data_IF_214662250440
#
_entry.id   IF_214662250440
#
_cell.length_a   1.000
_cell.length_b   1.000
_cell.length_c   1.000
_cell.angle_alpha   90.00
_cell.angle_beta   90.00
_cell.angle_gamma   90.00
#
_symmetry.space_group_name_H-M   'P 1'
#
loop_
_entity.id
_entity.type
_entity.pdbx_description
1 polymer ?
#
# COMPACT_ATOMS: atom_id res chain seq x y z
N UNK A 1 -31.54 18.01 -17.03
CA UNK A 1 -30.57 17.02 -17.10
C UNK A 1 -29.34 18.05 -16.65
N UNK A 2 -28.81 17.44 -15.69
CA UNK A 2 -28.34 16.30 -15.21
C UNK A 2 -27.84 16.69 -13.69
N UNK A 3 -28.44 15.88 -12.72
CA UNK A 3 -27.45 16.39 -11.15
C UNK A 3 -26.89 15.42 -10.62
N UNK A 4 -25.18 15.61 -10.74
CA UNK A 4 -24.23 14.76 -10.59
C UNK A 4 -24.59 13.89 -8.96
N UNK A 5 -24.81 12.64 -9.38
CA UNK A 5 -24.99 11.71 -8.50
C UNK A 5 -22.99 11.78 -7.85
N UNK A 6 -23.19 12.36 -6.57
CA UNK A 6 -21.31 11.84 -6.34
C UNK A 6 -21.77 10.33 -5.34
N UNK A 7 -20.83 9.51 -5.88
CA UNK A 7 -21.29 7.68 -5.37
C UNK A 7 -21.34 7.67 -4.69
N UNK A 8 -22.83 7.60 -3.47
CA UNK A 8 -23.26 6.85 -2.32
C UNK A 8 -22.26 5.75 -2.11
N UNK A 9 -21.29 5.28 -1.31
CA UNK A 9 -20.47 4.57 -0.63
C UNK A 9 -21.66 4.04 0.13
N UNK A 10 -21.40 2.78 0.49
CA UNK A 10 -22.79 2.16 1.28
C UNK A 10 -21.86 2.05 3.02
N UNK A 11 -22.83 2.78 3.45
CA UNK A 11 -23.23 3.41 5.11
C UNK A 11 -23.01 1.99 6.12
N UNK A 12 -22.09 1.02 5.32
CA UNK A 12 -21.70 0.00 6.44
C UNK A 12 -20.86 0.31 7.64
N UNK A 13 -21.09 0.77 8.69
CA UNK A 13 -20.67 0.96 10.14
C UNK A 13 -19.68 -0.32 10.59
N UNK A 14 -17.87 -0.16 10.03
CA UNK A 14 -17.22 -1.17 10.61
C UNK A 14 -18.06 -1.79 11.95
N UNK A 15 -18.02 -3.53 11.75
CA UNK A 15 -17.79 -4.71 12.70
C UNK A 15 -17.28 -3.44 14.31
N UNK A 16 -17.64 -3.49 15.39
CA UNK A 16 -16.98 -3.12 16.86
C UNK A 16 -15.66 -3.28 16.62
N UNK A 17 -14.45 -2.75 16.69
CA UNK A 17 -12.83 -3.20 16.20
C UNK A 17 -12.14 -3.59 15.02
N UNK A 18 -13.16 -3.70 14.14
CA UNK A 18 -12.45 -3.83 12.57
C UNK A 18 -11.77 -2.83 11.96
N UNK A 19 -10.78 -2.70 11.34
CA UNK A 19 -10.13 -1.64 10.55
C UNK A 19 -10.11 -2.05 9.39
N UNK A 20 -10.97 -0.49 8.26
CA UNK A 20 -10.66 -0.70 6.98
C UNK A 20 -9.68 -0.02 6.59
N UNK A 21 -9.13 -0.94 5.68
CA UNK A 21 -7.65 -0.46 4.67
C UNK A 21 -8.11 -0.03 3.23
N UNK A 22 -7.33 0.94 2.67
CA UNK A 22 -7.85 1.28 1.74
C UNK A 22 -6.88 2.11 0.92
N UNK A 23 -6.01 1.19 -0.11
CA UNK A 23 -5.37 2.20 -1.17
C UNK A 23 -5.81 2.32 -2.73
N UNK A 24 -5.18 2.81 -3.71
CA UNK A 24 -5.82 3.13 -4.98
C UNK A 24 -6.12 2.03 -5.71
N UNK A 25 -5.01 0.68 -5.03
CA UNK A 25 -5.11 -0.64 -5.91
C UNK A 25 -6.00 -1.87 -5.03
N UNK A 26 -6.62 -1.27 -3.68
CA UNK A 26 -7.22 -2.37 -2.99
C UNK A 26 -7.79 -2.24 -1.76
N UNK A 27 -8.58 -2.44 -1.38
CA UNK A 27 -9.27 -1.97 -0.20
C UNK A 27 -10.31 -3.56 0.21
N UNK A 28 -9.86 -3.70 1.64
CA UNK A 28 -9.95 -4.40 2.45
C UNK A 28 -10.33 -4.02 3.83
N UNK A 29 -11.27 -4.69 4.58
CA UNK A 29 -11.49 -4.67 6.31
C UNK A 29 -11.28 -6.15 7.38
N UNK A 30 -11.03 -5.78 8.09
CA UNK A 30 -11.01 -6.56 9.45
C UNK A 30 -9.76 -6.67 10.10
N UNK A 31 -9.43 -6.92 11.09
CA UNK A 31 -8.26 -6.89 12.16
C UNK A 31 -6.64 -7.24 11.79
N UNK A 32 -7.38 -8.91 11.54
CA UNK A 32 -6.71 -9.93 11.19
C UNK A 32 -5.59 -9.78 10.00
N UNK A 33 -6.22 -8.94 9.04
CA UNK A 33 -5.88 -8.81 7.20
C UNK A 33 -4.97 -7.73 7.30
N UNK A 34 -5.45 -6.56 8.26
CA UNK A 34 -4.52 -5.57 7.99
C UNK A 34 -3.36 -6.09 9.08
N UNK A 35 -3.34 -6.46 10.24
CA UNK A 35 -2.26 -6.98 11.30
C UNK A 35 -1.16 -7.95 9.80
N UNK A 36 -1.98 -8.50 9.25
CA UNK A 36 -0.95 -9.71 8.27
C UNK A 36 -0.22 -8.91 7.18
N UNK A 37 -0.91 -7.78 5.97
CA UNK A 37 -0.29 -7.35 5.41
C UNK A 37 0.67 -6.60 6.09
N UNK A 38 0.57 -5.77 7.48
CA UNK A 38 1.36 -4.71 7.65
C UNK A 38 2.98 -5.80 8.27
N UNK A 39 2.48 -7.07 8.39
CA UNK A 39 3.57 -8.14 9.23
C UNK A 39 4.45 -8.32 7.83
N UNK A 40 3.39 -8.61 6.72
CA UNK A 40 3.88 -9.09 5.36
C UNK A 40 4.99 -8.36 4.59
N UNK A 41 4.51 -7.02 4.93
CA UNK A 41 5.76 -5.86 4.27
C UNK A 41 6.90 -5.98 5.17
N UNK A 42 6.56 -5.55 6.52
CA UNK A 42 8.02 -6.15 7.32
C UNK A 42 8.81 -6.57 6.94
N UNK A 43 8.66 -8.33 6.76
CA UNK A 43 8.94 -9.54 6.42
C UNK A 43 9.53 -9.38 5.08
N UNK A 44 9.47 -8.82 4.04
CA UNK A 44 9.36 -8.59 2.55
C UNK A 44 10.32 -7.38 2.82
N UNK A 45 10.15 -6.53 3.07
CA UNK A 45 11.03 -5.50 3.51
C UNK A 45 12.38 -5.79 3.96
N UNK A 46 12.00 -6.73 4.70
CA UNK A 46 13.63 -7.24 5.60
C UNK A 46 14.60 -8.30 4.03
N UNK A 47 13.72 -9.17 3.87
CA UNK A 47 14.45 -9.71 2.52
C UNK A 47 14.71 -9.46 1.58
N UNK A 48 13.93 -8.58 0.76
CA UNK A 48 14.30 -8.16 -0.55
C UNK A 48 15.16 -7.15 -0.55
N UNK A 49 15.12 -5.88 0.95
CA UNK A 49 15.95 -4.65 0.70
C UNK A 49 17.72 -5.50 1.65
N UNK A 50 18.48 -4.25 1.07
CA UNK A 50 19.66 -4.34 2.26
C UNK A 50 19.53 -3.33 2.99
N UNK A 51 18.47 -2.39 2.84
CA UNK A 51 18.58 -0.91 3.77
C UNK A 51 17.24 -0.46 3.36
N UNK A 52 15.83 -0.57 4.23
CA UNK A 52 14.88 0.47 3.95
C UNK A 52 14.42 0.82 4.82
N UNK A 53 13.99 2.38 4.30
CA UNK A 53 13.69 3.31 5.74
C UNK A 53 12.35 4.18 5.50
N UNK A 54 11.88 4.18 6.42
CA UNK A 54 10.53 5.30 6.06
C UNK A 54 10.58 6.40 6.98
N UNK A 55 11.00 7.09 6.18
CA UNK A 55 10.68 9.07 6.84
C UNK A 55 9.09 9.36 6.81
N UNK A 56 9.28 9.65 8.23
CA UNK A 56 7.95 10.56 8.40
C UNK A 56 8.62 11.92 7.95
N UNK A 57 7.32 12.46 6.68
CA UNK A 57 8.08 13.82 6.38
C UNK A 57 7.46 15.22 7.08
N UNK A 58 5.82 14.44 7.89
CA UNK A 58 4.82 15.33 8.12
C UNK A 58 3.54 14.77 9.19
N UNK A 59 3.45 15.32 9.72
CA UNK A 59 1.77 14.66 10.51
C UNK A 59 1.23 15.91 10.78
N UNK A 60 -0.33 15.98 10.36
CA UNK A 60 -1.28 17.04 10.70
C UNK A 60 -2.55 16.11 11.29
N UNK A 61 -3.32 16.93 12.19
CA UNK A 61 -4.22 16.38 12.64
C UNK A 61 -5.77 17.41 12.53
N UNK A 62 -6.23 17.29 11.39
CA UNK A 62 -7.27 18.43 10.79
C UNK A 62 -8.78 17.69 11.76
N UNK A 63 -8.85 16.93 12.39
CA UNK A 63 -10.05 17.00 13.63
C UNK A 63 -9.86 16.01 14.43
N UNK A 64 -10.03 16.10 14.92
CA UNK A 64 -9.99 15.34 17.03
C UNK A 64 -9.86 13.57 16.62
N UNK A 65 -10.30 13.10 15.79
CA UNK A 65 -10.67 11.78 15.47
C UNK A 65 -9.83 11.70 14.02
N UNK A 66 -9.03 12.38 13.44
CA UNK A 66 -8.54 12.64 12.05
C UNK A 66 -6.72 12.04 12.29
N UNK A 67 -5.98 11.28 11.83
CA UNK A 67 -4.36 11.80 11.38
C UNK A 67 -4.03 11.70 10.28
N UNK A 68 -3.05 12.80 9.71
CA UNK A 68 -2.83 12.85 8.29
C UNK A 68 -1.29 12.70 8.53
N UNK A 69 -1.02 11.51 7.83
CA UNK A 69 0.67 11.38 7.82
C UNK A 69 1.34 11.68 6.55
N UNK A 70 2.30 12.91 5.94
CA UNK A 70 2.64 12.16 4.82
C UNK A 70 3.99 11.82 5.50
N UNK A 71 4.76 10.65 4.05
CA UNK A 71 5.75 9.92 4.50
C UNK A 71 6.45 9.51 3.09
N UNK A 72 8.02 9.26 2.93
CA UNK A 72 8.30 8.62 2.26
C UNK A 72 9.58 7.44 2.52
N UNK A 73 8.98 6.49 1.74
CA UNK A 73 10.15 4.80 1.86
C UNK A 73 10.76 5.04 0.74
N UNK A 74 12.21 4.86 1.51
CA UNK A 74 13.25 4.89 0.77
C UNK A 74 13.59 3.13 0.57
N UNK A 75 14.12 2.85 -0.13
CA UNK A 75 15.03 1.26 -0.30
C UNK A 75 15.71 0.68 -1.16
N UNK A 76 16.85 -0.02 -1.28
CA UNK A 76 18.03 -0.75 -1.76
C UNK A 76 18.05 -1.86 -1.88
N UNK A 77 16.96 -2.18 -3.54
CA UNK A 77 17.20 -3.92 -3.25
C UNK A 77 18.23 -4.47 -3.41
N UNK A 78 17.99 -5.86 -2.61
CA UNK A 78 19.42 -6.92 -2.79
C UNK A 78 19.61 -7.69 -4.25
N UNK A 79 19.90 -6.87 -5.00
CA UNK A 79 20.23 -7.16 -6.38
C UNK A 79 21.61 -7.05 -6.73
N UNK A 80 22.10 -7.31 -8.17
CA UNK A 80 23.64 -7.10 -8.17
C UNK A 80 24.13 -5.71 -8.84
N UNK A 81 23.48 -5.09 -9.28
CA UNK A 81 23.35 -3.90 -9.61
C UNK A 81 23.05 -2.85 -8.53
N UNK A 82 23.33 -1.93 -8.35
CA UNK A 82 23.30 -0.10 -8.23
C UNK A 82 21.48 0.35 -8.00
N UNK A 83 20.87 -0.03 -7.15
CA UNK A 83 19.41 0.43 -7.54
C UNK A 83 18.75 1.00 -6.40
N UNK A 84 18.31 2.23 -6.29
CA UNK A 84 17.85 3.00 -5.45
C UNK A 84 16.39 2.99 -5.75
N UNK A 85 15.14 2.79 -4.44
CA UNK A 85 14.13 3.55 -5.26
C UNK A 85 13.47 4.27 -3.70
N UNK A 86 12.32 5.22 -4.72
CA UNK A 86 11.39 5.85 -3.24
C UNK A 86 10.16 5.84 -3.96
N UNK A 87 9.42 5.74 -2.58
CA UNK A 87 7.98 5.46 -2.51
C UNK A 87 7.61 6.69 -1.82
N UNK A 88 6.88 7.90 -2.31
CA UNK A 88 6.01 8.42 -1.13
C UNK A 88 4.95 8.03 -1.32
N UNK A 89 3.95 8.61 -0.24
CA UNK A 89 2.41 8.30 0.10
C UNK A 89 2.21 9.40 1.16
N UNK A 90 0.69 9.73 0.91
CA UNK A 90 0.04 9.85 2.21
C UNK A 90 -1.09 8.89 3.01
N UNK A 91 -0.81 8.71 4.57
CA UNK A 91 -1.53 8.28 5.00
C UNK A 91 -2.61 8.61 5.95
N UNK A 92 -4.24 8.76 5.96
CA UNK A 92 -4.99 9.02 6.40
C UNK A 92 -5.90 8.44 7.54
N UNK A 93 -5.64 8.01 8.82
CA UNK A 93 -6.70 7.42 9.76
C UNK A 93 -7.31 8.19 10.80
N UNK A 94 -8.71 7.29 10.44
CA UNK A 94 -9.77 8.00 11.50
C UNK A 94 -9.94 6.99 12.61
N UNK A 95 -10.46 7.91 13.81
CA UNK A 95 -10.51 7.45 14.56
C UNK A 95 -11.60 7.37 15.30
N UNK A 96 -12.12 6.30 16.30
CA UNK A 96 -12.78 6.19 17.06
C UNK A 96 -12.97 7.16 18.11
N UNK A 97 -14.37 7.30 18.49
CA UNK A 97 -14.07 7.73 19.95
C UNK A 97 -13.44 7.75 21.42
N UNK A 98 -12.97 6.37 20.94
CA UNK A 98 -11.76 5.64 22.14
C UNK A 98 -10.46 5.57 21.44
N UNK A 99 -9.96 6.25 20.49
CA UNK A 99 -8.81 6.93 19.63
C UNK A 99 -8.08 5.34 19.17
N UNK A 100 -9.01 4.52 19.00
CA UNK A 100 -8.94 3.42 17.76
C UNK A 100 -8.90 3.84 16.34
N UNK A 101 -8.17 3.25 15.68
CA UNK A 101 -8.04 3.55 14.09
C UNK A 101 -9.23 2.43 13.70
N UNK A 102 -10.19 3.00 13.10
CA UNK A 102 -10.96 2.08 11.93
C UNK A 102 -11.13 2.41 10.51
N UNK A 103 -10.16 3.12 10.09
CA UNK A 103 -10.12 3.55 8.61
C UNK A 103 -8.51 3.64 8.60
N UNK A 104 -7.99 3.43 7.81
CA UNK A 104 -6.42 3.77 7.12
C UNK A 104 -6.26 3.82 5.94
N UNK A 105 -6.65 5.00 5.05
CA UNK A 105 -6.55 5.38 4.11
C UNK A 105 -4.99 5.36 3.55
N UNK A 106 -4.54 5.13 2.54
CA UNK A 106 -3.28 5.44 2.08
C UNK A 106 -3.87 6.09 0.56
N UNK A 107 -3.13 7.53 0.00
CA UNK A 107 -3.06 8.12 -0.98
C UNK A 107 -2.20 8.35 -1.73
N UNK A 108 -2.15 8.57 -2.84
CA UNK A 108 -1.26 9.00 -3.76
C UNK A 108 0.59 7.87 -3.42
N UNK A 109 0.22 6.88 -3.84
CA UNK A 109 1.46 5.75 -4.58
C UNK A 109 2.16 6.36 -5.78
N UNK A 110 3.18 7.30 -5.63
CA UNK A 110 3.77 7.52 -6.78
C UNK A 110 5.45 7.19 -6.67
N UNK A 111 5.50 6.32 -7.73
CA UNK A 111 6.96 5.77 -7.47
C UNK A 111 8.33 6.74 -8.42
N UNK A 112 8.94 6.95 -7.78
CA UNK A 112 10.14 7.61 -8.27
C UNK A 112 11.25 6.50 -7.68
N UNK A 113 11.38 5.92 -9.14
CA UNK A 113 12.98 5.85 -9.58
C UNK A 113 13.79 5.73 -10.04
N UNK A 114 15.29 6.22 -9.86
CA UNK A 114 16.41 7.05 -10.45
C UNK A 114 16.23 6.34 -11.41
N UNK A 115 16.36 7.06 -12.70
CA UNK A 115 16.68 6.48 -14.25
C UNK A 115 17.91 5.89 -14.07
N UNK A 116 17.77 4.27 -15.06
CA UNK A 116 18.79 3.30 -14.71
C UNK A 116 19.86 4.22 -15.22
N UNK A 117 21.29 4.82 -15.13
CA UNK A 117 21.80 4.76 -15.90
C UNK A 117 22.92 3.77 -17.14
N UNK A 118 22.10 3.68 -17.28
CA UNK A 118 22.78 2.76 -18.98
C UNK A 118 23.77 3.38 -19.47
N UNK A 119 25.32 2.73 -18.99
CA UNK A 119 26.48 3.15 -20.03
C UNK A 119 25.93 2.92 -21.34
N UNK A 120 25.62 4.09 -21.87
CA UNK A 120 25.46 4.16 -23.38
C UNK A 120 24.92 2.68 -24.72
N UNK A 121 23.81 3.28 -25.12
CA UNK A 121 23.45 2.54 -26.61
C UNK A 121 22.57 3.62 -26.84
N UNK A 122 23.23 4.12 -27.86
CA UNK A 122 22.60 5.45 -28.82
C UNK A 122 21.25 4.97 -29.21
N UNK A 123 20.37 6.00 -29.39
CA UNK A 123 18.68 5.92 -30.30
C UNK A 123 18.56 4.55 -30.39
N UNK A 124 17.47 5.02 -30.12
CA UNK A 124 15.87 5.07 -30.55
C UNK A 124 14.84 5.38 -29.56
N UNK A 125 14.11 6.70 -28.98
CA UNK A 125 13.59 7.04 -27.95
C UNK A 125 12.28 7.02 -28.94
N UNK A 126 11.56 6.41 -29.30
CA UNK A 126 10.22 6.18 -29.60
C UNK A 126 9.01 6.00 -28.50
N UNK A 127 8.19 7.29 -28.42
CA UNK A 127 7.52 7.30 -26.75
C UNK A 127 6.43 7.11 -27.09
N UNK A 128 6.09 5.73 -26.12
CA UNK A 128 5.08 5.40 -25.67
C UNK A 128 5.12 4.72 -24.15
N UNK A 129 4.44 5.56 -23.19
CA UNK A 129 4.17 4.56 -21.94
C UNK A 129 3.53 3.52 -21.65
N UNK A 130 4.30 2.78 -21.00
CA UNK A 130 4.46 1.62 -20.22
C UNK A 130 5.70 0.92 -19.44
N UNK A 131 6.09 1.44 -18.96
CA UNK A 131 7.30 0.78 -18.13
C UNK A 131 6.44 0.32 -16.88
N UNK A 132 6.25 -0.80 -17.26
CA UNK A 132 5.85 -1.95 -16.02
C UNK A 132 6.76 -2.19 -14.83
N UNK A 133 7.21 -1.59 -13.95
CA UNK A 133 8.45 -1.76 -12.93
C UNK A 133 7.86 -3.11 -12.33
N UNK A 134 8.84 -3.81 -12.74
CA UNK A 134 9.46 -4.82 -11.73
C UNK A 134 8.67 -4.76 -9.71
N UNK A 135 8.87 -3.32 -9.99
CA UNK A 135 7.54 -3.84 -8.56
C UNK A 135 6.19 -3.67 -8.51
N UNK A 136 5.88 -3.44 -10.14
CA UNK A 136 4.18 -3.70 -10.14
C UNK A 136 4.00 -5.07 -9.94
N UNK A 137 5.27 -5.58 -10.99
CA UNK A 137 4.76 -6.89 -10.90
C UNK A 137 5.24 -7.79 -8.85
N UNK A 138 6.36 -7.06 -8.57
CA UNK A 138 6.22 -7.46 -7.06
C UNK A 138 5.09 -7.05 -6.43
N UNK A 139 4.70 -6.03 -6.31
CA UNK A 139 3.21 -5.25 -5.60
C UNK A 139 2.13 -6.76 -5.65
N UNK A 140 2.00 -7.19 -7.21
CA UNK A 140 0.77 -8.22 -7.75
C UNK A 140 1.08 -9.22 -7.33
N UNK A 141 2.45 -9.84 -7.17
CA UNK A 141 2.93 -11.55 -6.43
C UNK A 141 2.50 -11.40 -5.36
N UNK A 142 2.90 -10.33 -4.48
CA UNK A 142 2.86 -10.46 -3.22
C UNK A 142 1.19 -10.27 -2.63
N UNK A 143 0.24 -9.42 -3.71
CA UNK A 143 -1.19 -9.25 -3.63
C UNK A 143 -1.74 -10.49 -3.95
N UNK A 144 -1.17 -11.74 -4.52
CA UNK A 144 -1.54 -12.69 -4.55
C UNK A 144 -1.51 -13.85 -4.13
N UNK A 145 -0.49 -13.73 -3.30
CA UNK A 145 -0.08 -14.50 -2.18
C UNK A 145 -0.96 -14.21 -1.14
N UNK A 146 -1.39 -13.11 -1.21
CA UNK A 146 -2.39 -12.43 0.34
C UNK A 146 -4.00 -12.97 -0.32
N UNK A 147 -4.35 -13.12 -1.75
CA UNK A 147 -5.64 -13.12 -1.96
C UNK A 147 -5.69 -15.09 -1.69
N UNK A 148 -4.66 -15.56 -2.08
CA UNK A 148 -4.33 -16.84 -1.67
C UNK A 148 -4.68 -17.55 -0.08
N UNK A 149 -3.68 -16.74 0.34
CA UNK A 149 -3.72 -17.38 2.00
C UNK A 149 -5.40 -16.73 2.49
N UNK A 150 -5.66 -15.65 2.24
CA UNK A 150 -7.08 -15.19 2.72
C UNK A 150 -8.23 -16.46 1.95
N UNK A 151 -8.05 -17.10 1.12
CA UNK A 151 -9.17 -18.36 0.49
C UNK A 151 -8.39 -19.25 1.46
N UNK A 152 -7.65 -19.98 1.61
CA UNK A 152 -6.64 -21.02 2.50
C UNK A 152 -7.62 -20.69 4.09
N UNK A 153 -7.68 -19.73 4.68
CA UNK A 153 -7.92 -19.65 5.95
C UNK A 153 -9.19 -19.31 5.58
N UNK A 154 -10.20 -18.98 4.52
CA UNK A 154 -11.80 -19.28 4.62
C UNK A 154 -11.98 -20.43 4.54
N UNK A 155 -11.16 -21.72 3.78
CA UNK A 155 -11.22 -22.87 4.02
C UNK A 155 -11.19 -23.47 5.10
N UNK A 156 -10.23 -23.58 5.89
CA UNK A 156 -9.85 -24.09 6.91
C UNK A 156 -11.39 -23.82 8.01
N UNK A 157 -11.71 -22.37 7.89
CA UNK A 157 -12.58 -22.13 9.03
C UNK A 157 -13.86 -22.59 8.53
N UNK A 158 -14.34 -23.53 7.47
CA UNK A 158 -15.13 -23.72 6.98
C UNK A 158 -15.05 -25.26 6.82
N UNK A 159 -13.91 -26.14 6.98
CA UNK A 159 -13.92 -27.27 7.88
C UNK A 159 -13.70 -28.23 9.26
N UNK A 160 -14.28 -26.69 10.25
CA UNK A 160 -14.27 -27.19 11.29
C UNK A 160 -15.75 -26.82 11.71
N UNK A 161 -17.02 -27.88 11.46
CA UNK A 161 -18.41 -27.91 11.95
C UNK A 161 -18.76 -29.41 12.37
#
# INVERSE_FOLDING_TARGET
MGVSERPSFPNTTPSRGDVTFIDPLNTFTGIEKYKLIFWSLRLHGRMFFKEIDLQILRIWQPSENMILIRWNLRGTPRVPWEANGQFQGTSCYKLHRKGKIYKHKVDNLAFIFPQQFHPNLTFLWDSTDSYSSSWVEFYRAVRETLDDEGNLLAQVGLVTC
#
